data_IF_332933510059
#
_entry.id   IF_332933510059
#
_cell.length_a   1.000
_cell.length_b   1.000
_cell.length_c   1.000
_cell.angle_alpha   90.00
_cell.angle_beta   90.00
_cell.angle_gamma   90.00
#
_symmetry.space_group_name_H-M   'P 1'
#
loop_
_entity.id
_entity.type
_entity.pdbx_description
1 polymer ?
#
# COMPACT_ATOMS: atom_id res chain seq x y z
N UNK A 1 200.97 96.64 53.58
CA UNK A 1 199.85 97.73 53.43
C UNK A 1 198.85 97.67 54.30
N UNK A 2 198.10 98.02 55.17
CA UNK A 2 197.32 98.43 56.03
C UNK A 2 196.17 98.82 55.16
N UNK A 3 194.72 98.34 55.51
CA UNK A 3 193.94 98.76 56.81
C UNK A 3 192.39 97.41 57.09
N UNK A 4 192.62 97.31 58.52
CA UNK A 4 192.26 97.54 59.41
C UNK A 4 190.99 98.74 59.83
N UNK A 5 189.85 98.01 60.53
CA UNK A 5 188.94 98.87 60.50
C UNK A 5 187.90 97.53 61.02
N UNK A 6 187.54 97.54 62.49
CA UNK A 6 187.05 98.29 63.45
C UNK A 6 185.17 98.61 62.99
N UNK A 7 184.49 97.56 63.63
CA UNK A 7 183.36 98.39 64.89
C UNK A 7 182.46 97.23 65.67
N UNK A 8 182.23 97.17 66.43
CA UNK A 8 181.64 96.88 67.26
C UNK A 8 180.46 97.94 67.17
N UNK A 9 179.08 96.43 67.35
CA UNK A 9 177.45 97.15 67.66
C UNK A 9 176.52 96.12 67.50
N UNK A 10 176.50 95.67 68.72
CA UNK A 10 174.86 95.00 68.77
C UNK A 10 174.57 93.50 68.60
N UNK A 11 174.52 92.93 69.83
CA UNK A 11 173.66 91.69 69.53
C UNK A 11 172.37 91.36 69.97
N UNK A 12 171.61 92.72 70.52
CA UNK A 12 170.53 93.07 71.47
C UNK A 12 169.43 92.67 69.65
N UNK A 13 169.91 93.50 68.87
CA UNK A 13 169.14 93.82 67.55
C UNK A 13 169.05 92.86 66.77
N UNK A 14 170.22 91.83 66.33
CA UNK A 14 170.29 90.73 66.27
C UNK A 14 169.86 89.60 66.52
N UNK A 15 169.66 89.70 67.84
CA UNK A 15 168.71 88.33 68.34
C UNK A 15 166.51 88.65 68.20
N UNK A 16 165.99 90.09 68.34
CA UNK A 16 165.00 90.55 68.07
C UNK A 16 164.70 90.04 66.23
N UNK A 17 165.77 90.29 65.40
CA UNK A 17 165.76 90.17 63.95
C UNK A 17 165.47 88.50 63.98
N UNK A 18 166.79 87.45 64.34
CA UNK A 18 166.50 86.47 64.72
C UNK A 18 165.21 85.88 65.11
N UNK A 19 164.21 86.39 66.14
CA UNK A 19 163.12 85.52 66.75
C UNK A 19 161.92 85.98 65.53
N UNK A 20 161.96 86.85 65.02
CA UNK A 20 161.09 87.64 64.07
C UNK A 20 160.97 86.59 62.89
N UNK A 21 162.40 86.33 62.46
CA UNK A 21 162.35 85.38 61.85
C UNK A 21 162.25 83.74 61.75
N UNK A 22 162.46 83.51 62.75
CA UNK A 22 162.35 81.87 63.48
C UNK A 22 160.61 81.94 63.72
N UNK A 23 159.94 83.06 64.18
CA UNK A 23 158.57 83.41 64.00
C UNK A 23 157.66 83.27 63.10
N UNK A 24 158.41 83.81 61.91
CA UNK A 24 157.68 83.75 60.47
C UNK A 24 158.13 82.56 60.24
N UNK A 25 159.11 82.21 59.72
CA UNK A 25 159.46 80.65 59.65
C UNK A 25 158.69 79.69 60.28
N UNK A 26 158.10 79.51 61.07
CA UNK A 26 156.87 78.77 61.94
C UNK A 26 155.76 79.14 61.87
N UNK A 27 155.30 80.78 61.43
CA UNK A 27 154.11 80.99 60.45
C UNK A 27 153.97 80.26 59.64
N UNK A 28 155.38 80.40 58.88
CA UNK A 28 155.05 79.85 57.19
C UNK A 28 155.08 78.03 57.30
N UNK A 29 155.84 77.49 58.12
CA UNK A 29 155.07 76.21 58.41
C UNK A 29 154.28 75.97 58.96
N UNK A 30 153.77 76.44 59.52
CA UNK A 30 151.96 76.09 59.87
C UNK A 30 151.01 76.37 59.24
N UNK A 31 151.14 77.75 57.62
CA UNK A 31 150.31 78.10 56.85
C UNK A 31 150.64 77.16 55.76
N UNK A 32 152.01 76.38 55.05
CA UNK A 32 152.17 75.20 54.11
C UNK A 32 151.59 73.93 55.11
N UNK A 33 151.66 73.61 56.44
CA UNK A 33 151.13 72.42 57.12
C UNK A 33 149.28 72.38 56.40
N UNK A 34 148.71 74.02 56.84
CA UNK A 34 147.43 74.36 56.47
C UNK A 34 146.93 74.33 55.14
N UNK A 35 148.15 74.48 53.79
CA UNK A 35 147.53 74.53 52.42
C UNK A 35 147.75 72.83 52.11
N UNK A 36 148.64 72.07 52.21
CA UNK A 36 148.64 70.61 52.51
C UNK A 36 147.65 69.80 53.32
N UNK A 37 147.47 70.35 54.07
CA UNK A 37 145.65 69.75 54.34
C UNK A 37 144.45 69.92 53.87
N UNK A 38 144.67 71.35 52.98
CA UNK A 38 143.52 72.10 52.42
C UNK A 38 143.43 71.25 50.92
N UNK A 39 144.38 71.31 50.45
CA UNK A 39 144.87 70.14 49.18
C UNK A 39 144.42 68.90 49.27
N UNK A 40 144.83 68.42 50.44
CA UNK A 40 144.14 66.78 50.80
C UNK A 40 142.41 66.87 50.70
N UNK A 41 141.85 67.75 51.73
CA UNK A 41 140.46 68.20 51.33
C UNK A 41 139.98 68.15 50.16
N UNK A 42 140.41 69.09 49.43
CA UNK A 42 139.89 69.70 47.79
C UNK A 42 139.97 68.36 47.47
N UNK A 43 141.45 67.81 47.46
CA UNK A 43 141.61 65.53 46.45
C UNK A 43 140.38 65.51 46.85
N UNK A 44 139.93 64.60 48.43
CA UNK A 44 139.35 64.17 48.82
C UNK A 44 137.76 64.51 49.00
N UNK A 45 137.37 65.63 48.38
CA UNK A 45 135.89 66.04 47.71
C UNK A 45 135.71 65.99 46.65
N UNK A 46 136.72 66.45 45.61
CA UNK A 46 136.76 66.04 44.20
C UNK A 46 136.53 64.47 43.64
N UNK A 47 137.57 63.43 44.78
CA UNK A 47 137.08 62.23 44.95
C UNK A 47 135.55 61.83 44.71
N UNK A 48 135.42 62.25 46.21
CA UNK A 48 133.89 62.13 46.73
C UNK A 48 133.01 62.31 45.79
N UNK A 49 133.15 63.45 45.23
CA UNK A 49 132.11 64.51 44.61
C UNK A 49 132.03 63.48 42.76
N UNK A 50 133.19 63.26 42.44
CA UNK A 50 133.30 62.68 40.97
C UNK A 50 132.51 60.74 41.30
N UNK A 51 132.92 60.31 42.33
CA UNK A 51 132.11 58.99 42.95
C UNK A 51 130.82 59.20 42.93
N UNK A 52 130.06 60.17 43.61
CA UNK A 52 128.77 60.55 43.60
C UNK A 52 128.22 60.91 42.73
N UNK A 53 128.73 61.26 42.02
CA UNK A 53 128.40 61.59 39.97
C UNK A 53 127.83 60.33 39.49
N UNK A 54 129.09 59.10 39.39
CA UNK A 54 128.99 58.24 38.79
C UNK A 54 127.58 57.41 39.24
N UNK A 55 127.62 56.96 40.80
CA UNK A 55 126.70 56.31 41.07
C UNK A 55 125.23 57.06 40.99
N UNK A 56 125.26 58.04 40.78
CA UNK A 56 124.03 58.98 41.01
C UNK A 56 124.07 58.40 39.68
N UNK A 57 124.69 59.11 37.92
CA UNK A 57 124.76 58.52 37.10
C UNK A 57 124.52 56.87 36.41
N UNK A 58 124.76 55.81 37.41
CA UNK A 58 124.73 54.56 37.30
C UNK A 58 123.11 54.21 37.76
N UNK A 59 122.69 55.08 38.57
CA UNK A 59 121.63 54.64 39.37
C UNK A 59 120.38 55.30 38.29
N UNK A 60 120.18 56.44 37.47
CA UNK A 60 119.25 57.02 36.50
C UNK A 60 119.45 56.08 35.26
N UNK A 61 120.37 55.56 34.73
CA UNK A 61 120.43 54.84 33.49
C UNK A 61 119.71 53.46 33.76
N UNK A 62 120.34 52.84 35.20
CA UNK A 62 119.52 51.50 35.64
C UNK A 62 118.18 52.48 35.56
N UNK A 63 117.40 52.94 35.91
CA UNK A 63 116.14 53.43 36.13
C UNK A 63 115.55 53.79 34.40
N UNK A 64 116.30 54.68 33.80
CA UNK A 64 115.88 54.22 32.21
C UNK A 64 115.55 53.41 31.59
N UNK A 65 116.66 52.17 31.89
CA UNK A 65 116.29 50.96 30.61
C UNK A 65 115.48 50.19 31.47
N UNK A 66 115.13 50.09 32.74
CA UNK A 66 113.64 49.98 33.81
C UNK A 66 112.52 50.22 32.98
N UNK A 67 112.50 51.94 33.01
CA UNK A 67 111.22 52.43 32.36
C UNK A 67 111.26 52.24 30.39
N UNK A 68 112.49 52.01 29.96
CA UNK A 68 112.05 51.45 28.57
C UNK A 68 111.90 49.94 28.50
N UNK A 69 112.12 49.49 28.98
CA UNK A 69 111.19 48.00 29.35
C UNK A 69 109.88 47.85 29.88
N UNK A 70 109.51 48.79 30.86
CA UNK A 70 108.36 48.55 30.99
C UNK A 70 107.54 49.21 29.82
N UNK A 71 107.86 50.59 29.18
CA UNK A 71 107.65 50.81 27.98
C UNK A 71 107.13 49.73 26.96
N UNK A 72 108.37 49.17 26.54
CA UNK A 72 108.18 47.71 25.21
C UNK A 72 106.87 47.04 26.13
N UNK A 73 107.04 46.53 27.32
CA UNK A 73 106.50 45.79 27.53
C UNK A 73 104.66 46.19 27.24
N UNK A 74 104.37 47.34 27.51
CA UNK A 74 103.47 48.09 27.36
C UNK A 74 102.52 47.84 25.85
N UNK A 75 104.04 48.60 25.44
CA UNK A 75 103.47 48.87 23.45
C UNK A 75 103.17 47.80 23.27
N UNK A 76 103.58 45.72 23.94
CA UNK A 76 103.19 44.48 23.48
C UNK A 76 101.78 44.50 23.87
N UNK A 77 101.68 45.10 24.93
CA UNK A 77 100.18 45.07 25.42
C UNK A 77 99.07 45.39 24.76
N UNK A 78 99.61 46.66 24.08
CA UNK A 78 98.55 47.57 23.19
C UNK A 78 98.29 47.04 22.10
N UNK A 79 99.56 46.66 21.22
CA UNK A 79 99.60 45.74 20.34
C UNK A 79 98.20 44.90 19.79
N UNK A 80 98.40 43.80 21.33
CA UNK A 80 97.87 42.54 21.53
C UNK A 80 96.19 43.32 21.52
N UNK A 81 95.90 44.05 22.26
CA UNK A 81 94.63 44.23 22.52
C UNK A 81 93.89 45.01 21.00
N UNK A 82 95.17 45.82 20.61
CA UNK A 82 94.60 46.43 18.90
C UNK A 82 93.84 45.24 18.08
N UNK A 83 95.10 43.94 18.27
CA UNK A 83 94.96 42.63 17.16
C UNK A 83 93.23 42.39 17.90
N UNK A 84 93.20 41.87 18.94
CA UNK A 84 92.14 41.38 19.86
C UNK A 84 90.15 42.43 19.39
N UNK A 85 91.08 43.59 19.28
CA UNK A 85 89.60 44.96 18.67
C UNK A 85 89.18 44.59 17.38
N UNK A 86 89.94 44.00 16.90
CA UNK A 86 90.30 44.16 15.27
C UNK A 86 89.28 42.74 14.87
N UNK A 87 90.02 41.79 15.35
CA UNK A 87 89.28 40.09 15.39
C UNK A 87 88.18 40.20 15.88
N UNK A 88 87.44 41.37 17.28
CA UNK A 88 86.23 40.94 17.88
C UNK A 88 85.62 42.08 17.14
N UNK A 89 85.71 42.93 16.32
CA UNK A 89 85.09 43.54 15.40
C UNK A 89 84.54 43.06 14.01
N UNK A 90 85.76 41.88 13.36
CA UNK A 90 85.23 41.39 12.34
C UNK A 90 84.53 39.79 12.61
N UNK A 91 84.24 39.54 13.77
CA UNK A 91 83.52 38.45 14.32
C UNK A 91 82.04 39.05 14.30
N UNK A 92 82.18 40.23 14.79
CA UNK A 92 80.48 40.95 15.31
C UNK A 92 80.16 40.93 14.01
N UNK A 93 80.90 41.45 13.09
CA UNK A 93 80.08 42.01 11.60
C UNK A 93 79.80 40.91 10.95
N UNK A 94 80.60 39.45 10.67
CA UNK A 94 80.26 38.61 10.20
C UNK A 94 78.99 38.03 11.02
N UNK A 95 79.17 37.44 11.69
CA UNK A 95 78.09 37.06 12.66
C UNK A 95 76.58 38.28 12.56
N UNK A 96 76.73 39.22 12.51
CA UNK A 96 75.44 39.93 12.75
C UNK A 96 75.22 39.88 11.04
N UNK A 97 75.88 39.77 10.05
CA UNK A 97 75.87 39.88 8.26
C UNK A 97 75.04 38.49 8.18
N UNK A 98 75.79 37.40 8.41
CA UNK A 98 75.12 36.13 8.85
C UNK A 98 73.62 35.85 9.43
N UNK A 99 73.49 36.24 10.61
CA UNK A 99 72.02 36.18 11.01
C UNK A 99 71.01 37.42 10.29
N UNK A 100 71.60 38.37 9.94
CA UNK A 100 70.56 39.33 8.81
C UNK A 100 69.78 38.21 7.63
N UNK A 101 71.13 37.56 7.09
CA UNK A 101 70.53 36.77 5.62
C UNK A 101 70.02 35.41 6.17
N UNK A 102 70.16 34.57 6.95
CA UNK A 102 69.31 34.15 7.47
C UNK A 102 67.98 34.56 8.14
N UNK A 103 68.02 35.74 8.68
CA UNK A 103 66.51 36.28 8.95
C UNK A 103 65.86 36.24 7.49
N UNK A 104 66.28 36.87 6.50
CA UNK A 104 65.82 37.49 5.37
C UNK A 104 65.55 36.39 4.61
N UNK A 105 66.52 34.83 4.71
CA UNK A 105 65.63 33.64 4.10
C UNK A 105 64.52 33.48 4.15
N UNK A 106 64.24 33.41 5.98
CA UNK A 106 63.39 33.12 7.00
C UNK A 106 61.86 34.03 6.78
N UNK A 107 62.08 35.15 6.28
CA UNK A 107 61.11 36.24 5.85
C UNK A 107 60.79 35.71 4.45
N UNK A 108 61.37 35.29 3.45
CA UNK A 108 61.27 35.31 2.42
C UNK A 108 60.30 34.11 2.15
N UNK A 109 60.63 32.94 2.93
CA UNK A 109 60.18 31.65 3.14
C UNK A 109 58.56 31.42 3.77
N UNK A 110 58.81 32.61 4.29
CA UNK A 110 57.12 32.87 5.61
C UNK A 110 56.14 33.72 4.26
N UNK A 111 56.70 34.43 3.45
CA UNK A 111 56.06 35.46 2.55
C UNK A 111 55.35 34.49 1.48
N UNK A 112 56.33 33.29 0.66
CA UNK A 112 55.75 32.33 -0.29
C UNK A 112 55.10 31.36 0.27
N UNK A 113 55.19 31.22 1.78
CA UNK A 113 54.14 30.07 2.10
C UNK A 113 52.73 30.86 2.87
N UNK A 114 52.85 32.03 2.98
CA UNK A 114 51.24 33.32 3.28
C UNK A 114 50.91 32.99 1.58
N UNK A 115 51.53 33.46 0.62
CA UNK A 115 51.05 33.97 -0.49
C UNK A 115 50.67 32.05 -1.34
N UNK A 116 50.64 31.12 -0.78
CA UNK A 116 50.49 30.12 -1.05
C UNK A 116 49.12 29.48 -0.42
N UNK A 117 49.01 29.87 0.72
CA UNK A 117 47.65 29.91 1.44
C UNK A 117 47.02 30.97 1.36
N UNK A 118 47.32 31.81 0.62
CA UNK A 118 46.19 32.67 0.22
C UNK A 118 45.10 32.73 -1.30
N UNK A 119 46.38 31.71 -1.58
CA UNK A 119 46.19 31.32 -3.11
C UNK A 119 45.09 30.40 -2.82
N UNK A 120 45.04 29.26 -2.13
CA UNK A 120 44.15 28.11 -1.63
C UNK A 120 43.19 28.57 -0.93
N UNK A 121 43.07 29.42 0.20
CA UNK A 121 41.91 29.80 0.47
C UNK A 121 41.37 30.43 -0.81
N UNK A 122 41.50 31.32 -1.73
CA UNK A 122 41.22 31.97 -2.35
C UNK A 122 40.37 30.39 -3.37
N UNK A 123 41.10 29.64 -4.18
CA UNK A 123 40.49 28.88 -4.32
C UNK A 123 39.24 27.77 -3.93
N UNK A 124 39.41 27.50 -2.49
CA UNK A 124 38.34 27.03 -1.47
C UNK A 124 36.88 27.73 -1.66
N UNK A 125 37.10 28.93 -1.99
CA UNK A 125 36.26 29.91 -1.05
C UNK A 125 35.21 29.96 -2.98
N UNK A 126 36.30 29.83 -4.02
CA UNK A 126 35.79 29.86 -5.34
C UNK A 126 34.91 28.88 -5.30
N UNK A 127 35.46 27.49 -5.15
CA UNK A 127 34.80 26.32 -4.50
C UNK A 127 33.33 26.00 -4.22
N UNK A 128 33.55 26.41 -2.84
CA UNK A 128 32.19 26.74 -1.56
C UNK A 128 31.34 27.06 -2.40
N UNK A 129 31.15 28.49 -3.49
CA UNK A 129 30.50 29.36 -4.02
C UNK A 129 29.72 28.47 -5.43
N UNK A 130 30.70 28.48 -6.28
CA UNK A 130 30.19 27.62 -7.00
C UNK A 130 29.42 26.42 -6.73
N UNK A 131 29.81 25.44 -5.66
CA UNK A 131 28.69 24.52 -5.32
C UNK A 131 27.94 24.57 -4.48
N UNK A 132 27.77 25.84 -3.66
CA UNK A 132 26.20 26.94 -3.17
C UNK A 132 25.06 27.03 -4.36
N UNK A 133 25.85 27.99 -5.52
CA UNK A 133 25.17 28.40 -6.84
C UNK A 133 24.66 26.97 -7.36
N UNK A 134 25.70 25.74 -7.28
CA UNK A 134 24.51 24.54 -7.80
C UNK A 134 23.71 23.79 -7.11
N UNK A 135 23.72 23.48 -6.03
CA UNK A 135 22.92 23.38 -4.92
C UNK A 135 21.73 24.01 -5.16
N UNK A 136 21.46 25.67 -5.01
CA UNK A 136 20.35 26.27 -5.17
C UNK A 136 20.00 26.50 -6.59
N UNK A 137 20.67 26.10 -7.53
CA UNK A 137 19.92 25.74 -8.73
C UNK A 137 18.89 24.65 -9.01
N UNK A 138 19.79 22.89 -8.68
CA UNK A 138 19.19 21.79 -8.76
C UNK A 138 18.05 21.93 -7.34
N UNK A 139 17.64 22.11 -6.47
CA UNK A 139 16.68 22.63 -5.66
C UNK A 139 15.72 23.41 -6.36
N UNK A 140 15.63 24.43 -7.19
CA UNK A 140 14.58 25.23 -7.46
C UNK A 140 14.32 24.38 -8.99
N UNK A 141 15.29 23.80 -10.10
CA UNK A 141 14.82 22.95 -10.46
C UNK A 141 13.99 21.55 -10.22
N UNK A 142 14.03 21.23 -9.16
CA UNK A 142 13.68 19.69 -8.52
C UNK A 142 12.19 20.22 -8.10
N UNK A 143 11.99 21.92 -6.99
CA UNK A 143 10.53 22.56 -6.67
C UNK A 143 9.73 22.59 -7.95
N UNK A 144 10.38 23.10 -9.25
CA UNK A 144 10.06 23.27 -10.15
C UNK A 144 9.28 21.88 -10.78
N UNK A 145 10.01 20.33 -10.78
CA UNK A 145 9.69 19.73 -11.45
C UNK A 145 8.24 18.75 -10.33
N UNK A 146 8.61 18.87 -9.23
CA UNK A 146 7.50 18.75 -8.26
C UNK A 146 6.40 19.42 -8.35
N UNK A 147 6.55 21.01 -8.67
CA UNK A 147 5.39 21.65 -9.05
C UNK A 147 4.29 21.64 -10.31
N UNK A 148 5.23 21.08 -11.48
CA UNK A 148 4.69 20.42 -11.98
C UNK A 148 3.91 18.97 -11.97
N UNK A 149 4.66 18.50 -11.64
CA UNK A 149 3.70 16.72 -11.38
C UNK A 149 2.88 16.90 -10.14
N UNK A 150 2.74 17.89 -9.37
CA UNK A 150 1.75 18.32 -8.48
C UNK A 150 0.25 18.75 -9.24
N UNK A 151 0.51 19.20 -10.50
CA UNK A 151 -0.61 20.06 -11.14
C UNK A 151 -0.97 19.09 -11.76
N UNK A 152 -0.29 17.62 -12.48
CA UNK A 152 -0.28 17.46 -13.80
C UNK A 152 -1.21 16.03 -12.77
N UNK A 153 -1.07 15.45 -11.41
CA UNK A 153 -1.57 14.82 -10.65
C UNK A 153 -2.76 15.58 -10.24
N UNK A 154 -3.05 16.44 -10.07
CA UNK A 154 -4.01 17.11 -9.77
C UNK A 154 -5.52 17.37 -11.15
N UNK A 155 -4.56 17.83 -12.18
CA UNK A 155 -5.56 17.50 -13.52
C UNK A 155 -5.99 16.02 -13.73
N UNK A 156 -5.11 15.27 -13.80
CA UNK A 156 -5.17 13.78 -13.92
C UNK A 156 -7.02 13.20 -13.01
N UNK A 157 -7.18 13.30 -11.52
CA UNK A 157 -7.70 13.46 -10.62
C UNK A 157 -8.95 14.10 -10.85
N UNK A 158 -8.97 15.06 -11.33
CA UNK A 158 -9.92 15.97 -11.44
C UNK A 158 -10.87 15.45 -13.21
N UNK A 159 -10.01 15.12 -14.02
CA UNK A 159 -10.30 14.16 -15.38
C UNK A 159 -10.94 13.12 -15.00
N UNK A 160 -10.10 12.35 -14.29
CA UNK A 160 -10.63 11.04 -13.82
C UNK A 160 -11.98 11.00 -12.83
N UNK A 161 -12.53 11.88 -11.78
CA UNK A 161 -13.57 12.24 -11.10
C UNK A 161 -14.40 12.40 -12.59
N UNK A 162 -14.41 13.13 -12.98
CA UNK A 162 -14.88 14.06 -14.21
C UNK A 162 -15.69 12.57 -14.72
N UNK A 163 -14.59 11.61 -15.87
CA UNK A 163 -14.78 10.54 -16.36
C UNK A 163 -16.09 9.65 -15.90
N UNK A 164 -15.71 9.76 -14.30
CA UNK A 164 -16.69 8.38 -13.46
C UNK A 164 -17.93 9.13 -13.46
N UNK A 165 -17.81 9.71 -12.71
CA UNK A 165 -19.52 10.42 -12.76
C UNK A 165 -20.23 10.66 -14.00
N UNK A 166 -19.59 10.83 -14.99
CA UNK A 166 -20.20 10.96 -16.66
C UNK A 166 -20.49 9.36 -17.15
N UNK A 167 -19.93 8.47 -16.65
CA UNK A 167 -20.11 7.11 -17.20
C UNK A 167 -21.11 6.73 -16.23
N UNK A 168 -21.26 7.14 -14.84
CA UNK A 168 -22.18 6.61 -13.81
C UNK A 168 -23.34 7.14 -14.72
N UNK A 169 -23.70 8.31 -14.84
CA UNK A 169 -24.97 9.04 -15.18
C UNK A 169 -25.30 8.18 -16.79
N UNK A 170 -24.07 8.82 -17.88
CA UNK A 170 -24.60 7.38 -18.82
C UNK A 170 -25.17 6.13 -18.43
N UNK A 171 -24.97 5.21 -17.71
CA UNK A 171 -25.36 3.90 -16.93
C UNK A 171 -26.69 4.09 -16.55
N UNK A 172 -26.85 5.29 -16.05
CA UNK A 172 -28.38 5.13 -15.08
C UNK A 172 -28.99 5.37 -16.04
N UNK A 173 -28.92 6.39 -17.15
CA UNK A 173 -29.63 6.56 -18.11
C UNK A 173 -29.83 5.46 -18.93
N UNK A 174 -29.20 4.54 -19.23
CA UNK A 174 -29.45 3.34 -20.12
C UNK A 174 -30.45 2.33 -19.71
N UNK A 175 -29.68 2.38 -18.17
CA UNK A 175 -30.52 1.39 -17.21
C UNK A 175 -32.14 1.89 -17.31
N UNK A 176 -32.62 3.30 -17.32
CA UNK A 176 -33.62 3.60 -17.33
C UNK A 176 -34.57 3.68 -18.58
N UNK A 177 -33.97 3.93 -19.77
CA UNK A 177 -34.28 3.58 -20.69
C UNK A 177 -34.62 2.22 -21.62
N UNK A 178 -33.60 1.52 -21.08
CA UNK A 178 -33.88 -0.37 -21.05
C UNK A 178 -35.04 -0.52 -20.06
N UNK A 179 -35.43 0.08 -19.59
CA UNK A 179 -36.37 -0.22 -18.01
C UNK A 179 -37.65 0.17 -18.88
N UNK A 180 -38.08 1.27 -19.40
CA UNK A 180 -39.00 1.95 -20.08
C UNK A 180 -39.22 1.00 -21.35
N UNK A 181 -38.46 0.52 -22.31
CA UNK A 181 -38.24 -0.26 -23.27
C UNK A 181 -39.11 -1.47 -23.27
N UNK A 182 -38.62 -1.93 -21.77
CA UNK A 182 -39.08 -3.56 -21.50
C UNK A 182 -40.27 -3.27 -21.25
N UNK A 183 -40.87 -2.30 -20.22
CA UNK A 183 -42.34 -2.00 -19.69
C UNK A 183 -43.00 -1.90 -21.19
N UNK A 184 -42.52 -1.49 -22.05
CA UNK A 184 -43.65 -0.85 -23.07
C UNK A 184 -43.48 -2.12 -23.91
N UNK A 185 -43.20 -2.55 -24.29
CA UNK A 185 -42.84 -3.94 -24.81
C UNK A 185 -43.93 -5.01 -24.12
N UNK A 186 -43.79 -5.19 -22.67
CA UNK A 186 -44.32 -5.86 -22.18
C UNK A 186 -45.98 -5.75 -22.56
N UNK A 187 -46.14 -4.47 -22.50
CA UNK A 187 -47.73 -3.91 -22.22
C UNK A 187 -48.15 -4.16 -23.74
N UNK A 188 -47.49 -3.81 -24.65
CA UNK A 188 -47.98 -3.95 -26.05
C UNK A 188 -48.56 -5.73 -26.13
N UNK A 189 -47.22 -6.25 -25.94
CA UNK A 189 -47.31 -8.10 -26.14
C UNK A 189 -48.94 -8.32 -25.48
N UNK A 190 -48.73 -7.89 -23.88
CA UNK A 190 -49.83 -8.05 -23.29
C UNK A 190 -51.52 -7.61 -24.21
N UNK A 191 -51.70 -6.41 -24.68
CA UNK A 191 -52.18 -6.31 -25.33
C UNK A 191 -53.09 -7.05 -26.74
N UNK A 192 -51.84 -7.20 -27.27
CA UNK A 192 -52.02 -8.00 -28.17
C UNK A 192 -52.57 -9.60 -28.20
N UNK A 193 -51.98 -10.17 -26.48
CA UNK A 193 -52.61 -10.82 -26.42
C UNK A 193 -54.01 -11.11 -25.81
N UNK A 194 -54.58 -10.03 -25.31
CA UNK A 194 -55.98 -10.12 -25.33
C UNK A 194 -56.57 -9.58 -25.98
N UNK A 195 -56.40 -8.99 -27.31
CA UNK A 195 -57.08 -8.84 -28.43
C UNK A 195 -57.08 -10.51 -29.08
N UNK A 196 -56.30 -11.05 -29.32
CA UNK A 196 -56.39 -12.53 -29.46
C UNK A 196 -56.95 -13.58 -28.44
N UNK A 197 -57.17 -13.31 -27.28
CA UNK A 197 -57.96 -14.24 -26.58
C UNK A 197 -59.69 -13.54 -26.67
N UNK A 198 -59.79 -12.45 -26.78
CA UNK A 198 -61.26 -11.75 -27.47
C UNK A 198 -61.52 -12.26 -28.63
N UNK A 199 -61.16 -12.29 -29.60
CA UNK A 199 -61.31 -12.83 -31.25
C UNK A 199 -61.10 -14.51 -30.81
N UNK A 200 -61.13 -15.49 -29.99
CA UNK A 200 -60.71 -16.45 -29.59
C UNK A 200 -61.96 -17.04 -29.62
N UNK A 201 -62.63 -16.43 -27.92
CA UNK A 201 -63.62 -16.30 -27.41
C UNK A 201 -65.12 -15.98 -28.19
N UNK A 202 -64.63 -15.39 -29.00
CA UNK A 202 -65.74 -14.89 -30.49
C UNK A 202 -65.80 -16.13 -31.16
N UNK A 203 -64.52 -16.99 -31.24
CA UNK A 203 -65.03 -18.08 -32.27
C UNK A 203 -65.60 -18.68 -31.43
N UNK A 204 -65.43 -19.29 -30.30
CA UNK A 204 -65.95 -20.42 -29.80
C UNK A 204 -67.59 -20.06 -29.17
N UNK A 205 -68.02 -18.69 -29.12
CA UNK A 205 -69.26 -18.42 -29.18
C UNK A 205 -70.00 -18.86 -30.21
N UNK A 206 -69.37 -18.41 -31.43
CA UNK A 206 -70.16 -19.08 -32.66
C UNK A 206 -69.60 -20.78 -33.16
N UNK A 207 -69.24 -21.32 -32.33
CA UNK A 207 -68.83 -22.27 -32.85
C UNK A 207 -70.10 -23.24 -31.75
N UNK A 208 -70.22 -22.68 -30.43
CA UNK A 208 -71.40 -22.98 -29.96
C UNK A 208 -72.70 -22.91 -30.52
N UNK A 209 -73.36 -21.66 -30.62
CA UNK A 209 -74.57 -22.04 -31.51
C UNK A 209 -74.48 -22.43 -32.71
N UNK A 210 -73.63 -22.95 -33.48
CA UNK A 210 -73.91 -23.80 -34.61
C UNK A 210 -73.90 -25.14 -33.96
N UNK A 211 -73.19 -25.57 -32.92
CA UNK A 211 -73.39 -26.75 -32.38
C UNK A 211 -74.93 -26.98 -31.86
N UNK A 212 -75.29 -25.62 -31.67
CA UNK A 212 -76.73 -25.89 -30.48
C UNK A 212 -77.40 -25.92 -31.64
N UNK A 213 -77.68 -25.23 -32.94
CA UNK A 213 -78.19 -25.42 -34.19
C UNK A 213 -78.37 -27.22 -35.25
N UNK A 214 -77.11 -27.70 -35.19
CA UNK A 214 -76.68 -28.90 -35.53
C UNK A 214 -77.45 -29.83 -34.16
N UNK A 215 -77.66 -30.03 -33.22
CA UNK A 215 -78.23 -30.46 -32.34
C UNK A 215 -79.91 -30.31 -32.30
N UNK A 216 -79.93 -29.04 -33.20
CA UNK A 216 -81.97 -28.89 -32.90
C UNK A 216 -82.43 -29.61 -34.34
N UNK A 217 -82.21 -29.31 -35.22
CA UNK A 217 -82.13 -30.44 -36.17
C UNK A 217 -81.76 -31.78 -36.25
N UNK A 218 -80.90 -32.64 -35.61
CA UNK A 218 -80.40 -33.63 -35.11
C UNK A 218 -81.99 -34.25 -34.13
N UNK A 219 -82.37 -33.43 -33.51
CA UNK A 219 -83.47 -33.76 -32.78
C UNK A 219 -84.93 -33.51 -33.69
N UNK A 220 -85.08 -32.86 -34.20
CA UNK A 220 -86.00 -32.77 -35.64
C UNK A 220 -85.98 -33.86 -36.39
N UNK A 221 -84.63 -34.23 -36.81
CA UNK A 221 -84.60 -35.74 -37.81
C UNK A 221 -85.00 -36.92 -36.71
N UNK A 222 -84.75 -36.93 -35.72
CA UNK A 222 -85.15 -38.17 -34.74
C UNK A 222 -86.76 -38.01 -34.44
N UNK A 223 -87.29 -37.13 -34.20
CA UNK A 223 -88.49 -36.97 -34.28
C UNK A 223 -89.19 -37.44 -35.55
N UNK A 224 -88.82 -36.94 -36.61
CA UNK A 224 -89.49 -37.52 -37.81
C UNK A 224 -89.18 -38.80 -38.09
N UNK A 225 -88.02 -39.35 -37.43
CA UNK A 225 -87.76 -40.97 -37.82
C UNK A 225 -88.70 -42.20 -36.96
N UNK A 226 -89.00 -41.40 -35.46
CA UNK A 226 -89.51 -42.11 -34.64
C UNK A 226 -91.76 -41.62 -35.42
N UNK A 227 -91.66 -40.73 -35.49
CA UNK A 227 -93.12 -40.55 -36.70
C UNK A 227 -93.42 -41.29 -37.42
N UNK A 228 -92.52 -41.83 -38.12
CA UNK A 228 -92.22 -42.59 -39.36
C UNK A 228 -92.18 -44.07 -38.46
N UNK A 229 -91.29 -44.28 -37.64
CA UNK A 229 -91.43 -45.69 -36.89
C UNK A 229 -92.54 -46.13 -36.23
N UNK A 230 -93.41 -44.75 -35.82
CA UNK A 230 -94.54 -45.12 -35.42
C UNK A 230 -96.05 -45.40 -36.51
N UNK A 231 -95.73 -44.81 -37.58
CA UNK A 231 -96.45 -45.50 -38.71
C UNK A 231 -96.10 -46.89 -39.34
N UNK A 232 -95.25 -47.46 -38.51
CA UNK A 232 -95.12 -48.68 -38.86
C UNK A 232 -95.81 -49.66 -37.55
N UNK A 233 -97.23 -50.59 -37.73
CA UNK A 233 -97.78 -51.01 -37.70
C UNK A 233 -97.10 -52.07 -36.80
N UNK A 234 -97.04 -51.98 -35.11
CA UNK A 234 -97.77 -53.08 -34.50
C UNK A 234 -98.28 -53.15 -33.59
N UNK A 235 -99.51 -54.10 -33.72
CA UNK A 235 -100.96 -53.88 -32.95
C UNK A 235 -100.42 -54.21 -31.31
N UNK A 236 -99.73 -54.00 -30.63
CA UNK A 236 -99.67 -53.80 -29.36
C UNK A 236 -98.98 -52.51 -28.59
N UNK A 237 -99.79 -51.94 -27.64
CA UNK A 237 -99.49 -50.52 -26.58
C UNK A 237 -98.04 -51.07 -25.87
N UNK A 238 -97.27 -49.80 -25.88
CA UNK A 238 -96.21 -50.20 -25.32
C UNK A 238 -95.85 -50.52 -23.99
N UNK A 239 -96.78 -50.15 -23.19
CA UNK A 239 -97.18 -50.58 -22.15
C UNK A 239 -96.93 -52.24 -22.16
N UNK A 240 -97.93 -53.05 -22.71
CA UNK A 240 -97.88 -54.29 -22.88
C UNK A 240 -96.80 -54.89 -23.31
N UNK A 241 -95.82 -54.67 -24.26
CA UNK A 241 -94.85 -54.91 -24.75
C UNK A 241 -93.53 -54.66 -23.80
N UNK A 242 -93.78 -53.42 -23.30
CA UNK A 242 -92.21 -53.91 -22.12
C UNK A 242 -92.85 -54.95 -20.97
N UNK A 243 -93.81 -55.17 -20.47
CA UNK A 243 -94.96 -55.96 -20.02
C UNK A 243 -94.19 -57.27 -20.00
N UNK A 244 -94.19 -57.61 -21.17
CA UNK A 244 -93.94 -58.96 -21.77
C UNK A 244 -92.24 -58.99 -21.80
N UNK A 245 -91.38 -57.81 -22.14
CA UNK A 245 -90.10 -58.07 -22.57
C UNK A 245 -89.48 -58.31 -20.80
N UNK A 246 -89.97 -57.73 -19.94
CA UNK A 246 -89.80 -57.91 -18.78
C UNK A 246 -89.91 -59.11 -18.14
N UNK A 247 -91.59 -59.77 -18.41
CA UNK A 247 -91.69 -61.28 -17.99
C UNK A 247 -90.94 -62.18 -18.61
N UNK A 248 -90.78 -61.83 -19.87
CA UNK A 248 -90.04 -62.70 -20.90
C UNK A 248 -88.55 -62.81 -20.51
N UNK A 249 -87.73 -62.16 -20.37
CA UNK A 249 -86.30 -61.91 -20.09
C UNK A 249 -85.64 -61.39 -19.05
N UNK A 250 -86.00 -60.49 -18.05
CA UNK A 250 -85.85 -60.54 -16.59
C UNK A 250 -86.43 -61.07 -15.39
N UNK A 251 -88.20 -61.40 -15.86
CA UNK A 251 -88.54 -62.15 -14.50
C UNK A 251 -88.69 -63.57 -15.12
N UNK A 252 -89.01 -64.27 -13.97
CA UNK A 252 -89.40 -65.97 -14.07
C UNK A 252 -90.49 -66.04 -13.36
N UNK A 253 -92.05 -66.85 -14.46
CA UNK A 253 -93.39 -66.97 -13.28
C UNK A 253 -93.05 -68.57 -13.01
N UNK A 254 -93.25 -68.96 -11.58
CA UNK A 254 -93.80 -70.18 -11.28
C UNK A 254 -94.35 -70.24 -9.93
N UNK A 255 -95.47 -70.66 -9.99
CA UNK A 255 -96.39 -71.47 -8.88
C UNK A 255 -97.16 -69.83 -8.48
N UNK A 256 -97.27 -68.88 -8.97
CA UNK A 256 -97.97 -67.53 -9.20
C UNK A 256 -97.05 -66.70 -8.19
N UNK A 257 -95.78 -66.91 -7.91
CA UNK A 257 -94.62 -66.03 -7.75
C UNK A 257 -93.28 -65.89 -8.91
N UNK A 258 -93.15 -64.32 -9.00
CA UNK A 258 -92.18 -64.16 -9.86
C UNK A 258 -90.97 -63.71 -9.26
N UNK A 259 -89.89 -64.49 -10.06
CA UNK A 259 -88.31 -64.46 -9.47
C UNK A 259 -87.63 -64.16 -10.65
N UNK A 260 -86.25 -63.92 -10.34
CA UNK A 260 -85.25 -62.73 -10.91
C UNK A 260 -85.40 -64.19 -12.41
N UNK A 261 -84.81 -63.72 -13.92
CA UNK A 261 -84.69 -64.40 -14.09
C UNK A 261 -83.30 -65.36 -14.33
N UNK A 262 -83.01 -65.76 -14.97
CA UNK A 262 -81.11 -66.60 -14.76
C UNK A 262 -80.63 -65.54 -15.26
N UNK A 263 -80.77 -64.69 -16.47
CA UNK A 263 -79.86 -63.81 -16.67
C UNK A 263 -79.87 -62.28 -15.79
N UNK A 264 -81.00 -62.22 -14.65
CA UNK A 264 -80.81 -61.15 -14.08
C UNK A 264 -79.89 -61.24 -12.56
N UNK A 265 -80.21 -62.71 -11.82
CA UNK A 265 -79.49 -63.53 -11.44
C UNK A 265 -77.95 -63.16 -11.36
N UNK A 266 -77.36 -63.92 -12.48
CA UNK A 266 -76.03 -63.83 -13.13
C UNK A 266 -75.36 -62.09 -13.21
N UNK A 267 -76.60 -61.15 -13.56
CA UNK A 267 -76.06 -60.02 -13.57
C UNK A 267 -76.02 -59.34 -12.18
N UNK A 268 -76.53 -59.61 -11.42
CA UNK A 268 -76.68 -59.40 -9.73
C UNK A 268 -75.23 -60.28 -9.41
N UNK A 269 -75.43 -61.32 -9.69
CA UNK A 269 -73.65 -62.36 -9.30
C UNK A 269 -72.82 -61.30 -9.41
N UNK A 270 -72.27 -60.67 -11.16
CA UNK A 270 -71.10 -59.88 -11.10
C UNK A 270 -71.73 -58.33 -10.68
N UNK A 271 -72.05 -58.11 -10.17
CA UNK A 271 -72.68 -56.67 -9.63
C UNK A 271 -71.91 -57.09 -8.05
N UNK A 272 -72.12 -58.06 -7.44
CA UNK A 272 -71.88 -58.13 -6.06
C UNK A 272 -70.29 -57.56 -6.20
N UNK A 273 -69.61 -57.96 -7.01
CA UNK A 273 -67.85 -58.09 -6.93
C UNK A 273 -67.89 -56.53 -7.34
N UNK A 274 -68.52 -55.29 -7.61
CA UNK A 274 -68.26 -54.10 -7.76
C UNK A 274 -69.32 -53.40 -6.48
N UNK A 275 -70.03 -54.08 -5.58
CA UNK A 275 -70.46 -53.83 -4.22
C UNK A 275 -71.53 -53.31 -4.06
N UNK A 276 -72.31 -54.20 -5.14
CA UNK A 276 -73.99 -53.80 -4.91
C UNK A 276 -74.46 -55.40 -4.48
N UNK A 277 -74.90 -55.70 -3.31
CA UNK A 277 -75.19 -56.82 -2.67
C UNK A 277 -76.53 -56.80 -2.36
N UNK A 278 -77.26 -56.09 -3.15
CA UNK A 278 -79.04 -56.23 -2.48
C UNK A 278 -79.42 -58.34 -2.91
N UNK A 279 -80.27 -57.75 -1.86
CA UNK A 279 -81.26 -59.35 -2.10
C UNK A 279 -81.92 -59.70 -3.30
N UNK A 280 -81.72 -60.89 -4.04
CA UNK A 280 -82.51 -61.16 -5.02
C UNK A 280 -84.32 -61.04 -5.30
N UNK A 281 -84.40 -61.36 -4.05
CA UNK A 281 -86.03 -60.97 -3.92
C UNK A 281 -86.50 -59.46 -3.85
N UNK A 282 -85.64 -58.73 -3.26
CA UNK A 282 -85.97 -57.18 -3.45
C UNK A 282 -85.48 -56.66 -4.77
N UNK A 283 -84.53 -57.05 -5.07
CA UNK A 283 -84.58 -56.61 -6.92
C UNK A 283 -85.55 -57.01 -8.07
N UNK A 284 -85.97 -58.16 -7.85
CA UNK A 284 -86.95 -58.57 -8.29
C UNK A 284 -88.37 -57.71 -8.06
N UNK A 285 -88.55 -57.10 -6.75
CA UNK A 285 -89.39 -56.14 -6.41
C UNK A 285 -89.53 -54.69 -6.93
N UNK A 286 -88.20 -55.03 -6.90
CA UNK A 286 -87.69 -53.49 -7.75
C UNK A 286 -88.19 -52.93 -9.23
N UNK A 287 -87.42 -54.31 -9.94
CA UNK A 287 -88.10 -54.35 -11.08
C UNK A 287 -89.14 -54.91 -11.62
N UNK A 288 -90.42 -55.05 -10.53
CA UNK A 288 -91.79 -54.92 -10.54
C UNK A 288 -92.73 -53.98 -11.02
N UNK A 289 -91.45 -52.85 -9.63
CA UNK A 289 -91.74 -51.58 -8.92
C UNK A 289 -91.68 -50.94 -10.18
N UNK A 290 -90.54 -51.00 -10.95
CA UNK A 290 -90.03 -49.94 -11.99
C UNK A 290 -90.90 -50.20 -13.35
N UNK A 291 -92.07 -51.30 -13.71
CA UNK A 291 -92.86 -51.33 -14.63
C UNK A 291 -93.93 -50.65 -14.21
N UNK A 292 -94.19 -49.83 -12.86
CA UNK A 292 -95.23 -48.82 -12.90
C UNK A 292 -94.80 -47.43 -12.56
N UNK A 293 -93.27 -47.28 -12.53
CA UNK A 293 -92.67 -46.48 -12.80
C UNK A 293 -91.98 -45.78 -13.84
N UNK A 294 -91.62 -46.26 -14.93
CA UNK A 294 -91.16 -46.09 -16.41
C UNK A 294 -92.55 -44.93 -16.83
N UNK A 295 -93.24 -44.56 -16.27
CA UNK A 295 -94.65 -43.02 -16.52
C UNK A 295 -93.72 -42.16 -15.80
N UNK A 296 -93.00 -42.27 -14.83
CA UNK A 296 -92.50 -41.07 -14.12
C UNK A 296 -91.16 -40.59 -14.15
N UNK A 297 -90.39 -39.52 -14.14
CA UNK A 297 -89.64 -38.99 -14.09
C UNK A 297 -88.44 -39.47 -13.26
N UNK A 298 -87.29 -40.40 -13.54
CA UNK A 298 -86.98 -41.20 -12.80
C UNK A 298 -85.79 -39.61 -12.10
N UNK A 299 -85.01 -40.14 -11.17
CA UNK A 299 -84.66 -39.09 -10.26
C UNK A 299 -83.23 -39.56 -10.71
N UNK A 300 -82.82 -38.27 -11.03
CA UNK A 300 -81.61 -38.14 -11.25
C UNK A 300 -80.33 -38.34 -10.41
N UNK A 301 -79.24 -39.24 -10.39
CA UNK A 301 -78.41 -39.54 -8.97
C UNK A 301 -77.36 -38.53 -8.89
N UNK A 302 -77.18 -38.40 -7.46
CA UNK A 302 -76.62 -37.26 -7.17
C UNK A 302 -74.96 -38.05 -7.82
N UNK A 303 -73.96 -37.72 -8.14
CA UNK A 303 -72.91 -37.62 -8.77
C UNK A 303 -71.78 -37.04 -8.22
N UNK A 304 -70.91 -37.70 -7.47
CA UNK A 304 -69.52 -37.15 -6.97
C UNK A 304 -68.01 -37.41 -7.13
N UNK A 305 -67.59 -36.65 -8.15
CA UNK A 305 -66.62 -36.34 -8.57
C UNK A 305 -66.24 -36.25 -10.31
N UNK A 306 -65.51 -35.95 -10.75
CA UNK A 306 -65.45 -35.76 -12.47
C UNK A 306 -65.66 -37.02 -13.57
N UNK A 307 -67.16 -36.82 -13.71
CA UNK A 307 -67.72 -37.75 -14.51
C UNK A 307 -66.87 -37.24 -15.97
N UNK A 308 -65.86 -38.33 -16.63
CA UNK A 308 -65.65 -37.43 -18.26
C UNK A 308 -66.69 -37.82 -18.96
N UNK A 309 -67.39 -39.27 -19.42
CA UNK A 309 -68.24 -39.06 -20.48
C UNK A 309 -69.81 -40.33 -20.63
N UNK A 310 -70.62 -40.21 -20.66
CA UNK A 310 -71.73 -41.36 -20.52
C UNK A 310 -72.93 -41.01 -20.27
N UNK A 311 -73.71 -42.29 -19.76
CA UNK A 311 -74.90 -41.75 -19.30
C UNK A 311 -74.85 -42.75 -17.53
N UNK A 312 -75.20 -42.01 -16.58
CA UNK A 312 -74.93 -42.11 -15.28
C UNK A 312 -76.44 -42.42 -14.85
N UNK A 313 -75.83 -43.78 -14.21
CA UNK A 313 -77.29 -44.57 -13.71
C UNK A 313 -77.05 -44.99 -12.24
N UNK A 314 -78.08 -45.58 -11.31
CA UNK A 314 -77.66 -46.18 -10.15
C UNK A 314 -78.43 -45.64 -9.08
N UNK A 315 -77.61 -45.94 -7.70
CA UNK A 315 -78.28 -45.59 -6.26
C UNK A 315 -78.28 -46.88 -5.00
N UNK A 316 -78.94 -46.63 -4.31
CA UNK A 316 -78.26 -47.87 -3.42
C UNK A 316 -79.32 -49.25 -3.89
N UNK A 317 -78.95 -50.46 -3.47
CA UNK A 317 -79.62 -51.72 -3.79
C UNK A 317 -80.73 -51.40 -3.26
N UNK A 318 -81.62 -52.13 -3.65
CA UNK A 318 -81.98 -52.94 -4.85
C UNK A 318 -81.95 -52.67 -6.23
N UNK A 319 -82.31 -50.67 -6.52
CA UNK A 319 -83.02 -50.22 -7.57
C UNK A 319 -81.75 -49.80 -8.29
N UNK A 320 -80.28 -49.74 -8.07
CA UNK A 320 -79.04 -49.92 -8.90
C UNK A 320 -78.44 -51.04 -9.50
N UNK A 321 -79.22 -52.11 -9.07
CA UNK A 321 -78.82 -53.62 -9.69
C UNK A 321 -80.20 -53.92 -10.56
N UNK A 322 -81.56 -53.42 -10.09
CA UNK A 322 -82.87 -53.65 -11.18
C UNK A 322 -82.72 -53.32 -12.58
N UNK A 323 -81.71 -51.46 -12.39
CA UNK A 323 -81.68 -50.74 -13.70
C UNK A 323 -80.58 -51.62 -14.55
N UNK A 324 -79.26 -51.94 -13.91
CA UNK A 324 -78.12 -52.80 -14.36
C UNK A 324 -78.81 -53.91 -15.15
N UNK A 325 -79.79 -54.63 -14.59
CA UNK A 325 -80.29 -55.61 -15.33
C UNK A 325 -80.76 -55.44 -16.67
N UNK A 326 -81.92 -54.40 -16.52
CA UNK A 326 -82.31 -53.69 -17.63
C UNK A 326 -81.69 -53.49 -19.01
N UNK A 327 -81.05 -52.80 -18.39
CA UNK A 327 -79.74 -51.64 -19.38
C UNK A 327 -79.01 -52.86 -19.82
N UNK A 328 -78.72 -53.90 -19.45
CA UNK A 328 -77.71 -54.85 -20.07
C UNK A 328 -78.37 -55.78 -20.68
N UNK A 329 -79.45 -56.14 -21.03
CA UNK A 329 -80.28 -56.70 -21.19
C UNK A 329 -80.65 -56.33 -22.47
N UNK A 330 -80.99 -54.80 -22.24
CA UNK A 330 -81.40 -53.76 -23.57
C UNK A 330 -80.49 -53.62 -24.46
N UNK A 331 -79.20 -53.68 -24.25
CA UNK A 331 -77.53 -53.52 -24.80
C UNK A 331 -77.60 -54.98 -25.24
N UNK A 332 -77.62 -56.07 -24.58
CA UNK A 332 -77.28 -57.30 -25.04
C UNK A 332 -78.55 -58.00 -26.29
N UNK A 333 -79.53 -57.26 -26.19
CA UNK A 333 -80.48 -57.35 -27.61
C UNK A 333 -80.53 -56.24 -28.58
N UNK A 334 -79.61 -55.15 -28.36
CA UNK A 334 -78.95 -54.70 -29.44
C UNK A 334 -80.07 -53.60 -29.63
N UNK A 335 -80.88 -53.41 -28.83
CA UNK A 335 -82.30 -52.20 -28.75
C UNK A 335 -81.35 -50.94 -28.40
N UNK A 336 -80.27 -50.81 -27.14
CA UNK A 336 -79.19 -49.76 -27.49
C UNK A 336 -78.33 -49.97 -27.78
N UNK A 337 -77.41 -49.90 -28.65
CA UNK A 337 -75.83 -49.66 -28.88
C UNK A 337 -74.87 -48.57 -28.73
N UNK A 338 -73.95 -49.30 -28.12
CA UNK A 338 -72.72 -47.92 -28.31
C UNK A 338 -73.02 -46.85 -27.31
N UNK A 339 -73.52 -47.58 -26.13
CA UNK A 339 -73.90 -46.76 -25.27
C UNK A 339 -73.33 -47.05 -24.08
N UNK A 340 -72.36 -46.65 -23.20
CA UNK A 340 -71.54 -46.80 -22.07
C UNK A 340 -72.49 -45.74 -20.89
N UNK A 341 -72.82 -47.29 -20.16
CA UNK A 341 -73.75 -46.53 -18.99
C UNK A 341 -72.79 -46.86 -17.88
N UNK A 342 -72.80 -45.36 -17.15
CA UNK A 342 -71.74 -45.59 -15.72
C UNK A 342 -72.88 -45.90 -14.20
N UNK A 343 -72.63 -47.02 -13.65
CA UNK A 343 -73.42 -47.36 -12.99
C UNK A 343 -72.85 -46.78 -11.40
N UNK A 344 -73.36 -46.10 -10.95
CA UNK A 344 -73.52 -44.99 -9.27
C UNK A 344 -73.74 -46.38 -8.12
N UNK A 345 -73.18 -46.00 -7.46
CA UNK A 345 -73.63 -46.29 -6.09
C UNK A 345 -74.73 -44.81 -5.76
N UNK A 346 -75.12 -45.35 -3.93
CA UNK A 346 -75.98 -44.58 -2.97
C UNK A 346 -75.33 -43.42 -2.76
N UNK A 347 -73.73 -43.69 -2.88
CA UNK A 347 -73.07 -41.75 -2.47
C UNK A 347 -72.90 -41.48 -3.71
N UNK A 348 -73.15 -41.95 -5.10
CA UNK A 348 -72.86 -41.40 -6.41
C UNK A 348 -71.46 -41.54 -6.99
N UNK A 349 -70.61 -42.54 -6.68
CA UNK A 349 -69.47 -43.24 -7.00
C UNK A 349 -69.64 -44.01 -7.90
N UNK A 350 -68.86 -43.79 -9.59
CA UNK A 350 -69.37 -45.06 -10.10
C UNK A 350 -68.21 -46.19 -9.60
N UNK A 351 -68.97 -47.40 -10.13
CA UNK A 351 -68.36 -48.95 -9.86
C UNK A 351 -68.35 -49.56 -10.78
N UNK A 352 -68.91 -49.69 -11.81
CA UNK A 352 -68.87 -50.45 -12.87
C UNK A 352 -69.50 -49.58 -14.30
N UNK A 353 -69.08 -49.66 -15.46
CA UNK A 353 -69.66 -49.38 -17.05
C UNK A 353 -70.19 -50.32 -17.26
N UNK A 354 -71.76 -50.53 -17.94
CA UNK A 354 -72.23 -51.30 -18.53
C UNK A 354 -72.29 -50.96 -20.25
N UNK A 355 -71.85 -52.03 -20.81
CA UNK A 355 -71.18 -51.47 -22.43
C UNK A 355 -71.38 -52.85 -22.79
N UNK A 356 -72.22 -52.35 -24.16
CA UNK A 356 -72.85 -53.88 -25.09
C UNK A 356 -73.48 -55.17 -24.25
N UNK A 357 -74.04 -54.75 -23.45
CA UNK A 357 -74.33 -55.75 -22.21
C UNK A 357 -73.35 -56.90 -20.99
N UNK A 358 -72.29 -56.09 -21.17
CA UNK A 358 -71.15 -56.31 -20.42
C UNK A 358 -71.49 -55.61 -19.47
N UNK A 359 -70.95 -56.05 -17.89
CA UNK A 359 -69.84 -55.05 -16.93
C UNK A 359 -69.07 -55.12 -16.55
N UNK A 360 -68.00 -53.91 -16.96
CA UNK A 360 -66.96 -53.85 -16.62
C UNK A 360 -66.83 -53.15 -15.71
N UNK A 361 -65.37 -52.98 -14.96
CA UNK A 361 -64.15 -52.30 -14.31
C UNK A 361 -64.62 -50.74 -14.49
N UNK A 362 -64.77 -49.78 -14.15
CA UNK A 362 -64.84 -48.23 -14.30
C UNK A 362 -63.23 -48.43 -14.10
N UNK A 363 -62.33 -47.68 -15.47
CA UNK A 363 -61.34 -47.82 -16.04
C UNK A 363 -60.24 -48.54 -17.14
N UNK A 364 -60.88 -49.59 -17.71
CA UNK A 364 -60.60 -50.49 -18.35
C UNK A 364 -61.74 -49.90 -19.87
N UNK A 365 -62.55 -49.35 -19.84
CA UNK A 365 -63.25 -49.52 -21.10
C UNK A 365 -62.71 -48.09 -21.75
#
# INVERSE_FOLDING_TARGET
MSPTGSASWWPWQSSKLRMVIAHKDEVIALKEKVIAEKETQLKDLKTLMETQLKDLIAEKEKLIAEKEKLIAEKEKVIAEKETQLKDLKTLMETQLKDLIAEKEKLITEKEKLIAEKEKFIAEKETQLKDLKTHEEKLIAEKEKFIAEKETQLKDLKTEKETQLKDLKTEKETQLKDLKTLMETQLKDLIAEKEKLITEKEKLIAEQETQLKDLRSQWVQLEMQTLQELSRVKSGKSLTKGLEMFVNEHLLTVASDKKTLSMYGREVCKKLRDFGFAGKEEFVQKELENLMHEISKPLHRPHVSGKIYTGYVVGGEPPLAEALAIVISKLQECKFVQNLDVLLVDGEGKCKCVISNGDIVEYGEA
#
